data_IF_003435404442
#
_entry.id   IF_003435404442
#
_cell.length_a   1.000
_cell.length_b   1.000
_cell.length_c   1.000
_cell.angle_alpha   90.00
_cell.angle_beta   90.00
_cell.angle_gamma   90.00
#
_symmetry.space_group_name_H-M   'P 1'
#
loop_
_entity.id
_entity.type
_entity.pdbx_description
1 polymer ?
#
# COMPACT_ATOMS: atom_id res chain seq x y z
N UNK A 1 22.39 -50.15 3.32
CA UNK A 1 22.99 -50.53 4.80
C UNK A 1 23.00 -48.81 5.25
N UNK A 2 22.53 -48.81 6.51
CA UNK A 2 21.69 -49.18 7.18
C UNK A 2 20.21 -48.67 7.86
N UNK A 3 19.03 -49.24 8.07
CA UNK A 3 18.07 -48.91 8.63
C UNK A 3 18.38 -48.90 10.18
N UNK A 4 17.60 -47.87 10.96
CA UNK A 4 17.32 -47.75 12.19
C UNK A 4 15.90 -46.69 12.59
N UNK A 5 15.01 -47.10 12.96
CA UNK A 5 14.26 -47.47 13.99
C UNK A 5 13.41 -46.01 14.43
N UNK A 6 12.31 -46.02 13.49
CA UNK A 6 10.74 -45.66 14.32
C UNK A 6 11.15 -45.84 16.55
N UNK A 7 10.39 -44.77 16.78
CA UNK A 7 10.04 -44.89 18.44
C UNK A 7 8.73 -43.82 18.19
N UNK A 8 7.88 -45.00 18.53
CA UNK A 8 6.06 -44.45 18.50
C UNK A 8 6.08 -44.40 20.20
N UNK A 9 6.28 -43.00 20.55
CA UNK A 9 5.43 -42.92 22.25
C UNK A 9 4.25 -42.17 21.98
N UNK A 10 2.87 -42.86 22.44
CA UNK A 10 2.09 -42.68 22.94
C UNK A 10 1.74 -42.76 23.95
N UNK A 11 1.23 -41.14 24.29
CA UNK A 11 0.96 -40.38 25.63
C UNK A 11 -0.72 -40.70 25.60
N UNK A 12 -1.33 -41.11 26.47
CA UNK A 12 -2.52 -41.74 27.21
C UNK A 12 -2.91 -40.60 27.78
N UNK A 13 -4.35 -40.08 27.69
CA UNK A 13 -5.42 -39.66 28.18
C UNK A 13 -5.52 -39.74 29.57
N UNK A 14 -5.90 -38.16 29.94
CA UNK A 14 -6.39 -38.20 31.52
C UNK A 14 -7.35 -37.22 31.56
N UNK A 15 -8.97 -37.69 31.47
CA UNK A 15 -9.95 -36.96 31.44
C UNK A 15 -9.77 -36.40 33.12
N UNK A 16 -9.88 -35.43 33.77
CA UNK A 16 -10.63 -34.79 34.28
C UNK A 16 -11.86 -33.77 34.33
N UNK A 17 -13.11 -34.22 34.78
CA UNK A 17 -14.08 -33.39 34.61
C UNK A 17 -14.33 -32.63 35.84
N UNK A 18 -13.96 -31.56 35.79
CA UNK A 18 -14.36 -30.49 36.85
C UNK A 18 -15.38 -29.74 36.78
N UNK A 19 -16.15 -30.32 37.53
CA UNK A 19 -18.03 -29.23 37.61
C UNK A 19 -17.63 -28.10 38.40
N UNK A 20 -17.51 -26.91 37.70
CA UNK A 20 -17.68 -25.70 38.57
C UNK A 20 -19.66 -25.30 38.39
N UNK A 21 -20.07 -25.37 39.12
CA UNK A 21 -21.34 -24.58 39.79
C UNK A 21 -21.16 -23.13 39.79
N UNK A 22 -21.41 -22.24 38.54
CA UNK A 22 -21.34 -20.90 38.80
C UNK A 22 -23.03 -20.45 39.06
N UNK A 23 -23.00 -20.07 40.37
CA UNK A 23 -23.75 -19.18 40.96
C UNK A 23 -24.05 -18.09 40.08
N UNK A 24 -25.35 -18.14 39.22
CA UNK A 24 -25.37 -16.57 38.81
C UNK A 24 -25.49 -15.61 39.61
N UNK A 25 -24.85 -14.50 40.33
CA UNK A 25 -24.76 -13.19 40.67
C UNK A 25 -25.35 -12.29 39.32
N UNK A 26 -26.91 -12.19 39.47
CA UNK A 26 -27.72 -11.26 38.67
C UNK A 26 -27.29 -10.10 39.18
N UNK A 27 -25.85 -9.23 38.94
CA UNK A 27 -25.62 -7.75 39.52
C UNK A 27 -26.13 -7.07 37.82
N UNK A 28 -26.78 -6.64 37.78
CA UNK A 28 -27.35 -5.58 36.75
C UNK A 28 -26.60 -4.84 36.34
N UNK A 29 -26.08 -4.49 35.39
CA UNK A 29 -24.63 -3.30 34.83
C UNK A 29 -25.26 -2.68 34.71
N UNK A 30 -25.36 -1.19 34.76
CA UNK A 30 -25.89 -0.16 34.21
C UNK A 30 -25.68 -0.21 32.90
N UNK A 31 -26.86 -0.05 31.87
CA UNK A 31 -26.59 0.33 30.01
C UNK A 31 -25.81 1.76 30.29
N UNK A 32 -24.58 1.29 30.20
CA UNK A 32 -23.94 2.41 29.57
C UNK A 32 -24.61 2.41 28.16
N UNK A 33 -25.60 3.65 28.29
CA UNK A 33 -25.78 4.26 26.53
C UNK A 33 -25.06 4.18 25.39
N UNK A 34 -25.30 4.04 24.55
CA UNK A 34 -24.29 4.18 23.28
C UNK A 34 -23.65 5.43 23.14
N UNK A 35 -22.30 5.57 23.04
CA UNK A 35 -21.98 6.89 22.93
C UNK A 35 -22.46 7.48 21.09
N UNK A 36 -22.71 8.52 21.11
CA UNK A 36 -23.13 8.46 19.68
C UNK A 36 -21.68 8.41 18.42
N UNK A 37 -21.47 7.72 17.98
CA UNK A 37 -20.87 7.11 16.93
C UNK A 37 -20.96 8.49 16.01
N UNK A 38 -19.63 9.41 16.24
CA UNK A 38 -19.37 10.37 14.95
C UNK A 38 -19.52 9.82 13.80
N UNK A 39 -20.24 9.95 12.61
CA UNK A 39 -20.35 9.14 11.31
C UNK A 39 -19.05 9.89 10.78
N UNK A 40 -18.41 9.23 9.91
CA UNK A 40 -17.25 9.25 9.64
C UNK A 40 -17.61 10.79 8.61
N UNK A 41 -16.88 11.87 8.45
CA UNK A 41 -17.23 12.89 7.99
C UNK A 41 -17.77 12.50 6.29
N UNK A 42 -18.72 13.24 6.08
CA UNK A 42 -18.72 12.52 4.01
C UNK A 42 -17.92 13.78 3.56
N UNK A 43 -17.16 12.19 2.34
CA UNK A 43 -16.13 12.85 1.65
C UNK A 43 -16.39 12.31 0.76
N UNK A 44 -16.13 14.02 -0.28
CA UNK A 44 -16.24 13.92 -1.50
C UNK A 44 -14.81 13.16 -2.52
N UNK A 45 -15.61 11.90 -3.22
CA UNK A 45 -14.55 11.16 -3.98
C UNK A 45 -14.60 11.61 -5.48
N UNK A 46 -13.76 11.76 -6.21
CA UNK A 46 -13.34 12.19 -7.48
C UNK A 46 -12.12 11.28 -8.40
N UNK A 47 -12.73 10.83 -9.16
CA UNK A 47 -12.51 10.00 -10.20
C UNK A 47 -10.81 10.38 -10.84
N UNK A 48 -10.03 9.84 -10.52
CA UNK A 48 -8.76 10.57 -11.27
C UNK A 48 -8.45 9.42 -12.20
N UNK A 49 -6.91 10.09 -13.11
CA UNK A 49 -6.19 9.04 -14.25
C UNK A 49 -5.16 10.18 -14.32
N UNK A 50 -4.19 9.16 -15.55
CA UNK A 50 -3.48 9.94 -16.11
C UNK A 50 -1.87 9.17 -16.60
N UNK A 51 -0.50 9.40 -16.66
CA UNK A 51 0.16 9.42 -17.17
C UNK A 51 1.65 9.59 -16.06
N UNK A 52 2.58 9.11 -15.40
CA UNK A 52 3.68 9.21 -14.80
C UNK A 52 4.41 8.76 -15.77
N UNK A 53 5.83 9.95 -16.18
CA UNK A 53 6.87 9.32 -16.86
C UNK A 53 8.01 10.29 -16.31
N UNK A 54 9.52 9.28 -15.95
CA UNK A 54 10.19 9.50 -14.82
C UNK A 54 11.50 8.81 -15.28
N UNK A 55 12.61 9.69 -15.17
CA UNK A 55 13.93 9.23 -15.35
C UNK A 55 15.33 8.89 -14.52
N UNK A 56 15.91 8.78 -14.58
CA UNK A 56 16.99 7.80 -13.43
C UNK A 56 17.62 8.67 -13.78
N UNK A 57 18.60 8.46 -12.49
CA UNK A 57 19.87 9.70 -12.38
C UNK A 57 19.83 10.96 -12.33
N UNK A 58 18.67 11.84 -12.06
CA UNK A 58 18.74 13.04 -11.89
C UNK A 58 18.97 13.39 -10.60
N UNK A 59 18.92 12.88 -9.62
CA UNK A 59 19.39 13.20 -8.38
C UNK A 59 20.48 11.94 -7.77
N UNK A 60 20.21 10.67 -7.92
CA UNK A 60 21.03 9.40 -7.72
C UNK A 60 20.80 8.69 -8.35
N UNK A 61 21.01 7.44 -7.96
CA UNK A 61 21.04 5.91 -8.90
C UNK A 61 19.47 5.42 -8.66
N UNK A 62 18.67 5.96 -7.01
CA UNK A 62 17.85 5.37 -6.61
C UNK A 62 16.36 6.04 -6.67
N UNK A 63 16.62 7.11 -6.94
CA UNK A 63 15.49 8.57 -7.33
C UNK A 63 15.28 8.17 -9.10
N UNK A 64 14.49 8.43 -9.30
CA UNK A 64 13.39 8.87 -10.52
C UNK A 64 12.61 10.50 -10.29
N UNK A 65 12.64 11.39 -11.69
CA UNK A 65 12.01 12.36 -11.65
C UNK A 65 11.82 12.25 -12.56
N UNK A 66 10.95 12.88 -12.66
CA UNK A 66 9.61 13.64 -14.03
C UNK A 66 8.51 13.89 -13.13
N UNK A 67 7.75 13.99 -15.07
CA UNK A 67 5.97 14.31 -14.55
C UNK A 67 4.77 13.68 -14.65
N UNK A 68 3.96 13.66 -13.89
CA UNK A 68 2.07 13.83 -14.28
C UNK A 68 1.72 14.55 -15.02
N UNK A 69 0.91 13.53 -15.78
CA UNK A 69 -0.01 14.44 -16.71
C UNK A 69 -1.74 13.96 -16.22
N UNK A 70 -2.67 14.45 -16.38
CA UNK A 70 -4.25 14.12 -15.94
C UNK A 70 -4.28 15.11 -15.03
N UNK A 71 -5.40 13.93 -14.19
CA UNK A 71 -5.91 14.86 -13.11
C UNK A 71 -5.26 15.58 -12.40
N UNK A 72 -4.03 14.41 -11.53
CA UNK A 72 -2.90 15.50 -11.04
C UNK A 72 -1.43 15.70 -11.34
N UNK A 73 -1.70 16.30 -12.19
CA UNK A 73 -0.81 16.75 -13.19
C UNK A 73 0.50 17.60 -12.33
N UNK A 74 1.72 17.46 -12.25
CA UNK A 74 2.92 18.12 -11.88
C UNK A 74 4.04 17.44 -11.79
N UNK A 75 4.77 17.74 -10.51
CA UNK A 75 6.27 16.97 -10.80
C UNK A 75 6.32 15.90 -10.03
N UNK A 76 7.00 14.69 -10.19
CA UNK A 76 6.77 13.70 -9.08
C UNK A 76 8.63 13.00 -8.97
N UNK A 77 8.55 12.36 -8.31
CA UNK A 77 9.62 11.31 -7.90
C UNK A 77 9.32 10.11 -7.38
N UNK A 78 9.85 8.85 -7.63
CA UNK A 78 9.93 7.70 -6.93
C UNK A 78 11.00 7.42 -6.36
N UNK A 79 11.78 7.29 -4.97
CA UNK A 79 12.93 6.85 -4.19
C UNK A 79 12.78 5.23 -3.86
N UNK A 80 13.79 4.57 -4.79
CA UNK A 80 13.32 2.82 -4.26
C UNK A 80 13.56 3.22 -2.62
N UNK A 81 13.19 1.93 -1.51
CA UNK A 81 13.72 1.79 -0.47
C UNK A 81 14.04 0.62 -0.02
N UNK A 82 15.28 0.25 -0.75
CA UNK A 82 16.43 -0.94 -1.14
C UNK A 82 16.18 -1.15 -2.43
N UNK A 83 16.89 -2.81 -2.49
CA UNK A 83 16.91 -3.38 -3.50
C UNK A 83 16.20 -4.37 -3.98
N UNK A 84 15.72 -4.53 -5.23
CA UNK A 84 14.46 -5.31 -5.43
C UNK A 84 14.35 -6.77 -4.98
N UNK A 85 13.53 -7.36 -4.67
CA UNK A 85 13.29 -8.53 -3.75
C UNK A 85 12.67 -9.71 -4.84
N UNK A 86 12.79 -10.50 -4.63
CA UNK A 86 12.80 -12.06 -5.29
C UNK A 86 10.78 -12.12 -4.91
N UNK A 87 10.15 -12.22 -5.80
CA UNK A 87 8.61 -12.34 -5.51
C UNK A 87 8.16 -13.44 -6.15
N UNK A 88 7.13 -13.77 -5.79
CA UNK A 88 6.51 -15.02 -6.82
C UNK A 88 6.56 -15.87 -8.37
N UNK A 89 7.25 -16.93 -8.59
CA UNK A 89 7.72 -17.36 -10.33
C UNK A 89 8.79 -16.25 -10.41
N UNK A 90 8.63 -15.93 -11.58
CA UNK A 90 9.85 -14.57 -11.93
C UNK A 90 9.54 -13.29 -12.11
N UNK A 91 8.83 -12.97 -10.57
CA UNK A 91 8.58 -11.82 -10.17
C UNK A 91 9.63 -11.26 -9.32
N UNK A 92 9.76 -9.80 -9.38
CA UNK A 92 10.27 -8.99 -8.66
C UNK A 92 9.69 -7.99 -7.36
N UNK A 93 9.95 -7.88 -6.64
CA UNK A 93 9.06 -6.74 -5.66
C UNK A 93 10.10 -5.68 -5.25
N UNK A 94 9.10 -4.62 -5.21
CA UNK A 94 10.09 -2.88 -5.36
C UNK A 94 9.32 -2.08 -4.36
N UNK A 95 9.95 -1.35 -3.63
CA UNK A 95 9.45 -0.69 -1.98
C UNK A 95 10.02 0.74 -2.48
N UNK A 96 8.72 1.72 -2.82
CA UNK A 96 9.29 3.30 -3.62
C UNK A 96 8.36 4.04 -2.51
N UNK A 97 9.22 4.80 -1.73
CA UNK A 97 8.28 6.30 -1.53
C UNK A 97 8.28 7.21 -2.74
N UNK A 98 6.75 7.92 -2.83
CA UNK A 98 7.00 8.50 -3.65
C UNK A 98 6.64 10.30 -2.92
N UNK A 99 7.46 11.11 -3.89
CA UNK A 99 6.79 12.68 -3.56
C UNK A 99 6.02 13.31 -5.08
N UNK A 100 5.06 13.84 -4.84
CA UNK A 100 4.78 14.58 -5.94
C UNK A 100 4.16 15.77 -5.75
N UNK A 101 4.33 17.12 -6.11
CA UNK A 101 3.50 17.89 -6.29
C UNK A 101 3.08 18.49 -7.22
N UNK A 102 1.98 18.73 -7.28
CA UNK A 102 0.97 19.27 -8.35
C UNK A 102 1.46 20.55 -8.81
N UNK A 103 0.77 21.14 -10.23
CA UNK A 103 1.05 22.36 -10.67
C UNK A 103 0.37 23.68 -10.05
N UNK A 104 -0.49 23.30 -9.00
CA UNK A 104 -0.71 24.26 -7.85
C UNK A 104 0.21 25.00 -7.18
N UNK A 105 1.04 23.66 -6.76
CA UNK A 105 1.94 23.74 -5.50
C UNK A 105 1.95 22.98 -4.24
N UNK A 106 0.28 22.52 -4.79
CA UNK A 106 0.32 21.53 -3.72
C UNK A 106 0.79 20.22 -3.94
N UNK A 107 1.09 19.59 -2.26
CA UNK A 107 1.67 18.39 -2.64
C UNK A 107 0.64 16.67 -2.26
N UNK A 108 1.51 15.55 -2.62
CA UNK A 108 0.45 14.43 -2.25
C UNK A 108 1.13 13.81 -1.60
N UNK A 109 0.74 13.21 -0.55
CA UNK A 109 1.75 12.66 0.69
C UNK A 109 0.90 10.80 0.35
N UNK A 110 1.87 10.10 -0.10
CA UNK A 110 1.56 8.34 -0.11
C UNK A 110 2.40 7.64 1.11
N UNK A 111 1.73 6.39 1.39
CA UNK A 111 2.18 5.47 1.88
C UNK A 111 3.15 4.90 1.16
N UNK A 112 4.83 4.57 1.81
CA UNK A 112 5.54 3.74 0.97
C UNK A 112 4.91 2.14 0.17
N UNK A 113 4.80 2.41 -1.31
CA UNK A 113 3.97 1.80 -2.08
C UNK A 113 5.08 0.42 -2.41
N UNK A 114 4.23 -0.85 -3.00
CA UNK A 114 5.07 -1.87 -2.95
C UNK A 114 4.53 -2.33 -4.78
N UNK A 115 5.71 -2.15 -5.37
CA UNK A 115 5.26 -3.07 -6.82
C UNK A 115 5.65 -4.32 -7.15
N UNK A 116 5.12 -5.19 -8.15
CA UNK A 116 5.43 -6.18 -8.50
C UNK A 116 5.60 -6.03 -9.81
N UNK A 117 6.74 -6.36 -10.38
CA UNK A 117 7.10 -6.63 -11.76
C UNK A 117 7.46 -7.37 -12.51
N UNK A 118 7.69 -7.99 -13.57
CA UNK A 118 8.05 -9.09 -14.83
C UNK A 118 8.66 -8.80 -14.81
N UNK A 119 10.64 -9.07 -15.20
CA UNK A 119 11.43 -8.93 -15.70
C UNK A 119 11.39 -9.31 -17.91
N UNK A 120 11.51 -8.48 -18.63
CA UNK A 120 11.72 -8.91 -20.15
C UNK A 120 12.61 -9.00 -20.56
N UNK A 121 13.67 -7.89 -19.76
CA UNK A 121 15.09 -8.02 -20.69
C UNK A 121 16.16 -7.59 -19.54
N UNK A 122 17.37 -7.48 -19.83
CA UNK A 122 17.82 -7.24 -18.42
C UNK A 122 17.55 -5.41 -18.19
N UNK A 123 17.47 -4.98 -18.39
CA UNK A 123 16.81 -3.86 -18.44
C UNK A 123 15.31 -3.31 -18.24
N UNK A 124 14.93 -3.78 -18.94
CA UNK A 124 13.30 -3.58 -18.63
C UNK A 124 12.42 -4.54 -18.03
N UNK A 125 11.67 -3.67 -17.34
CA UNK A 125 10.41 -4.88 -16.37
C UNK A 125 9.16 -4.57 -16.64
N UNK A 126 8.54 -4.98 -16.86
CA UNK A 126 6.45 -4.88 -16.54
C UNK A 126 6.42 -4.64 -15.31
N UNK A 127 5.48 -3.63 -14.93
CA UNK A 127 4.63 -3.40 -13.39
C UNK A 127 3.23 -4.04 -13.92
N UNK A 128 3.03 -5.11 -12.70
CA UNK A 128 1.95 -5.74 -13.27
C UNK A 128 0.64 -5.39 -11.80
N UNK A 129 1.88 -4.91 -10.95
CA UNK A 129 0.46 -4.68 -9.56
C UNK A 129 1.58 -3.42 -8.91
N UNK A 130 0.94 -2.05 -8.63
CA UNK A 130 1.21 -1.21 -8.22
C UNK A 130 0.29 -0.13 -7.08
N UNK A 131 -0.36 -0.32 -6.07
CA UNK A 131 -1.08 0.05 -5.65
C UNK A 131 -0.02 1.40 -5.30
N UNK A 132 -1.35 3.10 -5.02
CA UNK A 132 -0.64 3.69 -4.38
C UNK A 132 -1.88 4.22 -2.98
N UNK A 133 -1.56 4.07 -2.25
CA UNK A 133 -2.59 5.20 -0.84
C UNK A 133 -1.69 5.99 -0.56
N UNK A 134 -3.05 7.06 -0.91
CA UNK A 134 -2.75 8.48 -0.33
C UNK A 134 -3.33 8.70 0.72
N UNK A 135 -2.65 9.43 1.49
CA UNK A 135 -2.90 9.45 3.27
C UNK A 135 -2.95 11.24 3.38
N UNK A 136 -2.88 12.14 2.52
CA UNK A 136 -3.04 13.21 2.83
C UNK A 136 -1.97 14.37 1.54
N UNK A 137 -1.90 15.84 2.09
CA UNK A 137 -0.70 16.53 1.04
C UNK A 137 -1.21 17.78 1.76
N UNK A 138 -0.60 18.75 1.16
CA UNK A 138 -1.14 20.17 1.51
C UNK A 138 -1.90 21.14 0.41
N UNK A 139 -2.56 22.08 0.72
CA UNK A 139 -3.52 22.64 0.06
C UNK A 139 -4.46 22.16 0.00
N UNK A 140 -5.02 21.51 -0.72
CA UNK A 140 -6.71 21.24 -1.53
C UNK A 140 -6.40 19.43 -0.94
N UNK A 141 -5.36 19.12 -0.55
CA UNK A 141 -5.30 17.88 -0.17
C UNK A 141 -4.74 16.97 1.35
N UNK A 142 -4.62 18.33 1.69
CA UNK A 142 -5.11 18.10 3.28
C UNK A 142 -6.37 17.35 4.12
N UNK A 143 -5.77 16.74 4.87
CA UNK A 143 -6.81 15.07 4.95
C UNK A 143 -7.32 14.82 3.95
N UNK A 144 -7.16 14.67 2.74
CA UNK A 144 -7.40 13.69 1.65
C UNK A 144 -6.87 12.75 1.72
N UNK A 145 -7.72 11.41 1.01
CA UNK A 145 -7.45 9.90 1.12
C UNK A 145 -7.49 9.92 -0.59
N UNK A 146 -7.14 8.21 -0.62
CA UNK A 146 -7.24 7.81 -1.82
C UNK A 146 -6.74 6.16 -2.20
N UNK A 147 -6.68 5.50 -3.38
CA UNK A 147 -5.99 4.84 -3.97
C UNK A 147 -6.55 4.60 -5.67
N UNK A 148 -4.64 4.87 -5.53
CA UNK A 148 -4.17 4.86 -7.26
C UNK A 148 -4.47 3.71 -7.90
N UNK A 149 -4.19 2.74 -8.51
CA UNK A 149 -3.83 1.93 -9.45
C UNK A 149 -2.84 2.14 -10.54
N UNK A 150 -1.58 1.71 -10.39
CA UNK A 150 -0.38 2.03 -11.19
C UNK A 150 0.13 0.20 -12.44
N UNK A 151 0.18 1.05 -13.54
CA UNK A 151 0.22 -0.24 -14.58
C UNK A 151 2.01 0.57 -15.41
N UNK A 152 2.39 -0.42 -16.18
CA UNK A 152 3.68 0.25 -16.62
C UNK A 152 4.53 -1.00 -16.92
N UNK A 153 5.87 0.19 -17.43
CA UNK A 153 6.81 -0.46 -16.80
C UNK A 153 8.03 0.57 -16.33
N UNK A 154 9.10 -0.65 -16.40
CA UNK A 154 10.35 0.02 -16.14
C UNK A 154 11.57 0.10 -17.16
N UNK A 155 12.31 1.15 -17.32
CA UNK A 155 13.68 0.41 -18.30
C UNK A 155 14.67 1.15 -17.30
N UNK A 156 15.80 0.73 -16.41
CA UNK A 156 16.68 0.69 -15.53
C UNK A 156 17.84 2.53 -16.80
N UNK A 157 17.52 2.21 -18.09
CA UNK A 157 18.06 3.58 -18.40
C UNK A 157 17.70 4.21 -19.27
N UNK A 158 16.22 4.14 -19.87
CA UNK A 158 15.34 4.97 -20.30
C UNK A 158 13.84 5.81 -19.77
N UNK A 159 14.16 5.07 -18.08
CA UNK A 159 13.30 5.64 -16.96
C UNK A 159 11.89 4.82 -17.42
N UNK A 160 11.25 5.89 -16.30
CA UNK A 160 10.14 4.66 -16.22
C UNK A 160 8.45 5.83 -17.02
N UNK A 161 7.65 4.61 -17.60
CA UNK A 161 6.16 5.24 -18.13
C UNK A 161 4.94 4.14 -17.37
N UNK A 162 4.44 5.17 -16.67
CA UNK A 162 3.05 4.55 -15.82
C UNK A 162 1.97 4.94 -16.21
N UNK A 163 0.64 4.50 -16.16
CA UNK A 163 -0.58 5.28 -16.37
C UNK A 163 -1.05 4.72 -14.90
N UNK A 164 -1.77 5.88 -14.32
CA UNK A 164 -2.67 5.35 -13.01
C UNK A 164 -3.96 6.07 -13.09
N UNK A 165 -4.95 5.24 -12.27
CA UNK A 165 -6.54 5.44 -12.35
C UNK A 165 -6.77 5.30 -10.96
N UNK A 166 -7.90 5.90 -10.44
CA UNK A 166 -8.46 5.54 -9.09
C UNK A 166 -9.34 6.42 -8.64
N UNK A 167 -9.20 7.33 -7.04
CA UNK A 167 -9.99 8.06 -6.82
C UNK A 167 -9.38 8.89 -5.67
N UNK A 168 -9.66 10.05 -5.43
CA UNK A 168 -8.90 10.83 -4.40
C UNK A 168 -10.46 11.61 -3.81
N UNK A 169 -10.38 11.41 -2.34
CA UNK A 169 -11.58 11.85 -1.23
C UNK A 169 -11.41 12.82 -0.58
N UNK A 170 -11.53 14.19 -0.88
CA UNK A 170 -10.98 15.33 -0.11
C UNK A 170 -12.55 15.24 1.24
N UNK A 171 -11.60 15.52 2.25
CA UNK A 171 -12.43 15.87 3.44
C UNK A 171 -13.29 17.00 3.00
N UNK A 172 -14.81 17.19 3.82
CA UNK A 172 -15.57 18.44 3.54
C UNK A 172 -14.62 19.59 3.94
N UNK A 173 -14.85 20.93 3.84
CA UNK A 173 -14.69 21.87 4.31
C UNK A 173 -15.59 22.59 5.26
N UNK A 174 -15.45 22.43 6.81
CA UNK A 174 -16.13 22.96 7.40
C UNK A 174 -16.33 24.56 6.98
#
# INVERSE_FOLDING_TARGET
>A
MTIERITRIAFLVFSAVLLFAFIASSGGRPAVAPHPQSEPPDRHCTPVGGTVMTNFGAIDQNTTMGTATGDLRGAVSGTLLGAPQPGAGNTLVIHVQHHWVTESGDTLSFDPATATTVPLSQTLSAVVTYPLHLTGGTGKFVGATGDLNTIGEVDLVKGTVFRYSGQVCFADKD
#
